data_IF_429173784703
#
_entry.id   IF_429173784703
#
_cell.length_a   1.000
_cell.length_b   1.000
_cell.length_c   1.000
_cell.angle_alpha   90.00
_cell.angle_beta   90.00
_cell.angle_gamma   90.00
#
_symmetry.space_group_name_H-M   'P 1'
#
loop_
_entity.id
_entity.type
_entity.pdbx_description
1 polymer ?
#
# COMPACT_ATOMS: atom_id res chain seq x y z
N UNK A 1 17.27 15.42 -0.50
CA UNK A 1 16.55 15.28 0.89
C UNK A 1 15.26 15.11 0.41
N UNK A 2 14.70 13.92 0.95
CA UNK A 2 13.51 13.38 0.16
C UNK A 2 12.10 14.60 0.44
N UNK A 3 11.24 14.61 -0.40
CA UNK A 3 10.26 14.19 -0.44
C UNK A 3 9.29 15.38 -1.37
N UNK A 4 8.76 14.61 -2.44
CA UNK A 4 7.48 14.44 -3.78
C UNK A 4 6.92 13.15 -3.71
N UNK A 5 5.78 13.06 -2.99
CA UNK A 5 5.21 11.76 -3.23
C UNK A 5 4.14 12.17 -4.42
N UNK A 6 4.63 12.06 -5.80
CA UNK A 6 3.82 12.29 -7.55
C UNK A 6 2.58 11.02 -6.78
N UNK A 7 1.52 11.59 -6.55
CA UNK A 7 0.63 11.05 -6.66
C UNK A 7 -0.02 11.09 -7.86
N UNK A 8 -0.01 9.96 -8.85
CA UNK A 8 -0.27 9.96 -10.51
C UNK A 8 -1.41 10.94 -10.78
N UNK A 9 -1.39 12.14 -11.11
CA UNK A 9 -2.38 12.71 -11.24
C UNK A 9 -3.36 12.26 -12.79
N UNK A 10 -4.64 12.42 -12.35
CA UNK A 10 -5.55 11.25 -13.39
C UNK A 10 -5.86 12.28 -14.72
N UNK A 11 -5.27 12.07 -15.52
CA UNK A 11 -5.48 13.10 -16.65
C UNK A 11 -5.75 12.05 -18.19
N UNK A 12 -6.61 12.68 -18.51
CA UNK A 12 -8.01 12.00 -19.92
C UNK A 12 -7.44 12.36 -21.41
N UNK A 13 -6.62 11.15 -22.04
CA UNK A 13 -6.69 11.70 -23.48
C UNK A 13 -7.09 10.67 -24.08
N UNK A 14 -8.46 11.48 -24.88
CA UNK A 14 -9.34 10.36 -25.55
C UNK A 14 -8.62 9.66 -26.52
N UNK A 15 -8.71 8.37 -26.67
CA UNK A 15 -8.56 7.76 -27.82
C UNK A 15 -9.06 5.96 -27.34
N UNK A 16 -10.13 5.90 -27.16
CA UNK A 16 -10.37 4.52 -26.89
C UNK A 16 -10.48 4.47 -25.58
N UNK A 17 -11.81 4.54 -24.87
CA UNK A 17 -11.97 4.65 -23.21
C UNK A 17 -12.07 3.39 -22.29
N UNK A 18 -10.89 2.77 -22.56
CA UNK A 18 -10.44 1.87 -21.54
C UNK A 18 -9.43 2.19 -20.16
N UNK A 19 -9.81 1.84 -19.10
CA UNK A 19 -8.92 2.04 -17.98
C UNK A 19 -8.16 1.47 -17.89
N UNK A 20 -6.99 1.80 -18.30
CA UNK A 20 -6.09 0.86 -18.44
C UNK A 20 -5.28 1.33 -17.27
N UNK A 21 -4.55 0.26 -16.39
CA UNK A 21 -3.75 0.59 -15.41
C UNK A 21 -2.25 0.41 -15.97
N UNK A 22 -1.42 1.51 -15.56
CA UNK A 22 -0.07 1.83 -16.02
C UNK A 22 1.18 1.21 -15.88
N UNK A 23 0.44 0.60 -14.73
CA UNK A 23 1.39 -0.80 -13.83
C UNK A 23 1.62 -1.62 -14.33
N UNK A 24 0.67 -2.56 -14.89
CA UNK A 24 0.43 -4.05 -15.49
C UNK A 24 -0.25 -3.82 -17.05
N UNK A 25 -0.73 -2.80 -17.64
CA UNK A 25 -1.14 -2.69 -18.79
C UNK A 25 -2.57 -3.05 -18.74
N UNK A 26 -3.32 -3.69 -17.56
CA UNK A 26 -4.77 -4.56 -17.84
C UNK A 26 -5.68 -3.16 -17.75
N UNK A 27 -6.28 -3.51 -18.37
CA UNK A 27 -7.83 -2.36 -19.20
C UNK A 27 -8.83 -3.25 -18.02
N UNK A 28 -9.47 -2.07 -17.59
CA UNK A 28 -10.49 -1.72 -16.51
C UNK A 28 -11.74 -1.24 -17.08
N UNK A 29 -13.18 -1.98 -16.75
CA UNK A 29 -14.19 -1.12 -17.47
C UNK A 29 -14.87 -0.44 -16.90
N UNK A 30 -14.17 0.36 -16.13
CA UNK A 30 -14.74 1.42 -15.14
C UNK A 30 -13.74 2.29 -14.04
N UNK A 31 -13.84 3.48 -13.88
CA UNK A 31 -12.49 3.99 -12.75
C UNK A 31 -12.46 3.46 -11.28
N UNK A 32 -14.20 3.10 -11.14
CA UNK A 32 -14.00 2.36 -9.74
C UNK A 32 -12.95 0.99 -9.66
N UNK A 33 -13.37 0.21 -10.60
CA UNK A 33 -12.44 -1.03 -10.88
C UNK A 33 -11.17 -0.60 -10.82
N UNK A 34 -10.65 0.52 -11.79
CA UNK A 34 -9.43 0.43 -12.01
C UNK A 34 -8.83 1.10 -10.57
N UNK A 35 -9.88 1.94 -10.07
CA UNK A 35 -9.08 2.38 -8.55
C UNK A 35 -8.80 0.85 -7.37
N UNK A 36 -9.90 0.53 -7.09
CA UNK A 36 -10.15 -0.95 -6.96
C UNK A 36 -8.90 -1.91 -6.95
N UNK A 37 -8.41 -2.10 -8.06
CA UNK A 37 -7.61 -2.65 -8.99
C UNK A 37 -6.42 -2.27 -8.24
N UNK A 38 -5.72 -1.50 -9.00
CA UNK A 38 -4.51 -0.43 -7.99
C UNK A 38 -4.43 -0.69 -6.78
N UNK A 39 -5.70 -0.51 -5.80
CA UNK A 39 -5.58 -1.10 -4.68
C UNK A 39 -5.59 -2.48 -4.01
N UNK A 40 -5.61 -3.25 -4.52
CA UNK A 40 -5.72 -4.67 -4.26
C UNK A 40 -4.40 -5.55 -5.10
N UNK A 41 -3.96 -4.74 -5.91
CA UNK A 41 -2.58 -5.27 -6.62
C UNK A 41 -1.17 -4.63 -6.79
N UNK A 42 -1.60 -3.44 -6.84
CA UNK A 42 -0.44 -2.39 -7.16
C UNK A 42 0.26 -1.09 -5.70
N UNK A 43 -1.15 -1.47 -4.96
CA UNK A 43 -0.95 -0.65 -3.58
C UNK A 43 0.18 -1.30 -2.66
N UNK A 44 1.20 -0.93 -2.29
CA UNK A 44 1.54 -1.21 -0.99
C UNK A 44 0.68 -1.03 -0.32
N UNK A 45 0.69 -2.35 0.73
CA UNK A 45 -0.50 -2.30 2.01
C UNK A 45 -0.18 -0.65 3.08
N UNK A 46 -0.68 0.03 2.64
CA UNK A 46 -0.35 1.70 3.13
C UNK A 46 -1.70 1.68 4.08
N UNK A 47 -1.00 1.19 5.90
CA UNK A 47 -1.88 1.28 6.75
C UNK A 47 -2.13 -0.51 7.57
N UNK A 48 -0.98 -1.35 7.12
CA UNK A 48 -0.37 -2.41 7.57
C UNK A 48 0.89 -1.85 8.35
N UNK A 49 1.05 -2.68 10.04
CA UNK A 49 1.97 -2.51 10.74
C UNK A 49 2.35 -3.99 10.60
N UNK A 50 3.48 -4.28 9.77
CA UNK A 50 4.72 -5.25 9.70
C UNK A 50 5.25 -5.67 10.32
N UNK A 51 5.48 -7.13 11.40
CA UNK A 51 6.68 -7.33 11.72
C UNK A 51 7.93 -7.34 11.15
N UNK A 52 9.38 -6.99 11.10
CA UNK A 52 9.68 -7.01 10.90
C UNK A 52 10.81 -8.22 10.57
N UNK A 53 10.57 -8.86 11.77
CA UNK A 53 11.23 -10.05 12.65
C UNK A 53 10.33 -11.68 11.68
N UNK A 54 9.57 -11.66 11.39
CA UNK A 54 8.69 -12.32 11.00
C UNK A 54 7.63 -12.25 9.77
N UNK A 55 7.46 -11.22 9.01
CA UNK A 55 6.76 -10.36 8.12
C UNK A 55 5.07 -10.43 8.25
N UNK A 56 4.76 -10.89 9.56
CA UNK A 56 3.23 -10.82 9.77
C UNK A 56 2.63 -9.50 9.80
N UNK A 57 1.63 -9.45 9.17
CA UNK A 57 0.92 -7.68 8.79
C UNK A 57 -0.04 -7.56 9.64
N UNK A 58 -0.23 -6.46 10.74
CA UNK A 58 -1.31 -5.90 11.69
C UNK A 58 -2.27 -4.97 10.84
N UNK A 59 -3.38 -5.08 11.63
CA UNK A 59 -4.48 -3.56 11.18
C UNK A 59 -3.74 -2.41 11.98
N UNK A 60 -3.41 -2.55 13.19
CA UNK A 60 -2.93 -1.41 13.81
C UNK A 60 -1.97 -1.52 14.30
N UNK A 61 -1.02 -0.45 15.15
CA UNK A 61 0.80 -0.62 15.66
C UNK A 61 0.47 -1.20 17.17
N UNK A 62 -0.61 -0.64 17.77
CA UNK A 62 -0.71 -1.79 19.20
C UNK A 62 -0.36 -3.75 18.87
N UNK A 63 -1.21 -3.62 17.80
CA UNK A 63 -1.61 -4.92 17.36
C UNK A 63 -0.11 -5.82 17.08
N UNK A 64 0.57 -5.32 16.23
CA UNK A 64 2.01 -5.28 16.29
C UNK A 64 3.03 -5.12 17.63
N UNK A 65 2.49 -4.04 18.11
CA UNK A 65 3.60 -3.94 19.56
C UNK A 65 3.22 -5.04 20.58
N UNK A 66 2.07 -5.60 20.35
CA UNK A 66 1.57 -6.62 21.30
C UNK A 66 2.17 -8.08 20.56
N UNK A 67 2.45 -8.23 19.25
CA UNK A 67 2.79 -9.55 18.74
C UNK A 67 4.62 -9.09 19.37
N UNK A 68 5.45 -7.99 18.85
CA UNK A 68 6.58 -8.28 19.03
C UNK A 68 6.93 -8.60 20.72
N UNK A 69 5.61 -7.95 21.18
CA UNK A 69 6.32 -7.84 22.69
C UNK A 69 6.22 -10.06 22.75
N UNK A 70 5.18 -10.35 22.92
CA UNK A 70 4.88 -12.06 22.97
C UNK A 70 5.94 -12.87 22.17
N UNK A 71 5.47 -12.78 21.37
CA UNK A 71 6.82 -13.52 19.95
C UNK A 71 8.12 -12.87 19.88
N UNK A 72 8.28 -12.00 19.74
CA UNK A 72 10.24 -11.72 19.69
C UNK A 72 10.51 -10.84 20.68
N UNK A 73 9.88 -10.81 22.11
CA UNK A 73 10.29 -10.16 23.57
C UNK A 73 11.01 -8.68 23.01
N UNK A 74 10.74 -8.68 21.97
CA UNK A 74 11.24 -6.83 21.85
C UNK A 74 10.58 -6.14 22.31
N UNK A 75 10.88 -5.01 22.35
CA UNK A 75 10.79 -3.63 23.01
C UNK A 75 10.65 -2.54 21.51
N UNK A 76 9.51 -1.40 21.73
CA UNK A 76 9.47 -0.55 20.30
C UNK A 76 10.42 -0.16 20.23
N UNK A 77 10.75 -0.08 19.32
CA UNK A 77 11.99 0.65 18.38
C UNK A 77 10.89 1.57 18.02
N UNK A 78 10.74 2.42 18.40
CA UNK A 78 10.46 4.25 17.52
C UNK A 78 12.01 4.31 17.07
N UNK A 79 11.70 3.96 16.04
CA UNK A 79 12.67 4.64 14.55
C UNK A 79 11.58 5.34 14.06
N UNK A 80 11.96 6.69 14.61
CA UNK A 80 11.74 7.96 13.20
C UNK A 80 12.67 7.85 13.04
N UNK A 81 12.95 7.44 11.10
CA UNK A 81 14.13 8.39 10.06
C UNK A 81 13.33 8.27 9.45
#
# INVERSE_FOLDING_TARGET
>A
MHESVVYPIMQNTSLRHGLTCLQCGKLLSSRGSLRRHISDKHSIPVGVFRCQLCARSYSTQNSLNKHRYTYHKTNRVASWQ
#
